data_IF_231931572354
#
_entry.id   IF_231931572354
#
_cell.length_a   1.000
_cell.length_b   1.000
_cell.length_c   1.000
_cell.angle_alpha   90.00
_cell.angle_beta   90.00
_cell.angle_gamma   90.00
#
_symmetry.space_group_name_H-M   'P 1'
#
loop_
_entity.id
_entity.type
_entity.pdbx_description
1 polymer ?
#
# COMPACT_ATOMS: atom_id res chain seq x y z
N UNK A 1 0.40 37.19 12.76
CA UNK A 1 0.62 37.32 11.09
C UNK A 1 0.19 35.78 11.21
N UNK A 2 -0.45 35.35 10.53
CA UNK A 2 -1.12 33.67 9.79
C UNK A 2 -0.75 34.61 8.36
N UNK A 3 0.35 34.12 7.40
CA UNK A 3 0.57 34.06 6.57
C UNK A 3 -0.11 33.06 5.48
N UNK A 4 -1.25 33.11 4.71
CA UNK A 4 -1.77 32.10 3.92
C UNK A 4 -0.76 31.51 2.76
N UNK A 5 0.04 30.95 2.99
CA UNK A 5 1.02 30.02 1.95
C UNK A 5 -0.15 29.52 0.94
N UNK A 6 -0.09 29.90 -0.18
CA UNK A 6 -1.18 29.50 -1.27
C UNK A 6 -0.30 28.02 -1.59
N UNK A 7 -1.01 27.06 -1.29
CA UNK A 7 -0.73 25.48 -1.86
C UNK A 7 -0.80 25.37 -3.39
N UNK A 8 0.96 25.66 -3.80
CA UNK A 8 0.53 25.12 -5.18
C UNK A 8 0.53 23.84 -5.34
N UNK A 9 -0.95 23.27 -6.06
CA UNK A 9 -1.21 22.45 -6.06
C UNK A 9 -0.20 21.39 -7.23
N UNK A 10 -0.06 20.20 -7.11
CA UNK A 10 1.07 18.79 -7.75
C UNK A 10 0.21 19.22 -8.85
N UNK A 11 1.08 19.69 -10.03
CA UNK A 11 0.70 19.53 -11.62
C UNK A 11 -0.15 18.40 -11.71
N UNK A 12 -1.80 18.32 -12.16
CA UNK A 12 -1.67 17.42 -12.66
C UNK A 12 -1.58 17.08 -14.29
N UNK A 13 -0.78 16.26 -14.82
CA UNK A 13 -0.32 16.39 -15.83
C UNK A 13 -1.59 15.26 -16.40
N UNK A 14 -3.09 15.45 -16.26
CA UNK A 14 -4.10 15.26 -16.71
C UNK A 14 -4.72 15.05 -18.02
N UNK A 15 -3.80 15.81 -18.85
CA UNK A 15 -4.45 15.57 -20.40
C UNK A 15 -3.44 14.32 -21.18
N UNK A 16 -3.11 13.51 -20.84
CA UNK A 16 -2.30 12.35 -21.35
C UNK A 16 -3.43 11.28 -21.56
N UNK A 17 -3.63 11.11 -20.19
CA UNK A 17 -4.80 9.75 -20.85
C UNK A 17 -6.08 9.68 -21.44
N UNK A 18 -6.76 10.79 -21.56
CA UNK A 18 -7.73 11.11 -22.43
C UNK A 18 -7.56 10.68 -24.16
N UNK A 19 -6.36 11.26 -24.63
CA UNK A 19 -6.40 10.86 -26.06
C UNK A 19 -6.07 9.23 -26.12
N UNK A 20 -5.25 8.57 -25.26
CA UNK A 20 -4.97 7.28 -25.71
C UNK A 20 -6.17 6.31 -26.22
N UNK A 21 -7.42 6.59 -25.16
CA UNK A 21 -8.64 5.92 -25.21
C UNK A 21 -9.10 6.26 -26.95
N UNK A 22 -9.23 7.34 -27.23
CA UNK A 22 -9.74 7.70 -28.47
C UNK A 22 -9.33 6.76 -29.31
N UNK A 23 -8.25 6.73 -29.85
CA UNK A 23 -7.10 5.81 -30.87
C UNK A 23 -7.37 4.19 -30.37
N UNK A 24 -7.82 3.76 -29.72
CA UNK A 24 -8.01 2.34 -29.37
C UNK A 24 -9.10 2.14 -29.79
N UNK A 25 -10.26 2.97 -29.71
CA UNK A 25 -11.73 2.53 -30.05
C UNK A 25 -12.04 2.66 -31.52
N UNK A 26 -10.67 3.79 -32.45
CA UNK A 26 -11.18 3.66 -33.53
C UNK A 26 -10.09 2.10 -34.40
N UNK A 27 -9.47 1.89 -33.62
CA UNK A 27 -8.40 0.47 -33.98
C UNK A 27 -9.17 -0.60 -34.34
N UNK A 28 -10.10 -0.50 -33.52
CA UNK A 28 -11.24 -2.04 -33.18
C UNK A 28 -11.95 -2.12 -33.99
N UNK A 29 -12.61 -0.91 -34.42
CA UNK A 29 -13.84 -1.22 -35.37
C UNK A 29 -13.50 -1.17 -37.00
N UNK A 30 -11.88 -1.39 -36.97
CA UNK A 30 -11.69 -1.95 -38.55
C UNK A 30 -11.34 -2.91 -38.81
N UNK A 31 -11.30 -3.68 -37.67
CA UNK A 31 -10.53 -5.44 -37.87
C UNK A 31 -11.84 -6.08 -38.30
N UNK A 32 -12.95 -5.57 -38.29
CA UNK A 32 -13.98 -6.78 -37.93
C UNK A 32 -14.86 -6.98 -39.33
N UNK A 33 -14.28 -6.70 -40.45
CA UNK A 33 -14.57 -7.14 -41.66
C UNK A 33 -13.81 -7.93 -42.68
N UNK A 34 -13.62 -9.43 -42.78
CA UNK A 34 -13.69 -10.10 -43.49
C UNK A 34 -13.02 -11.41 -43.03
N UNK A 35 -14.38 -12.49 -43.13
CA UNK A 35 -14.25 -13.92 -43.59
C UNK A 35 -16.07 -14.39 -43.19
N UNK A 36 -16.31 -15.20 -43.95
CA UNK A 36 -17.53 -15.62 -44.20
C UNK A 36 -16.76 -17.22 -44.81
N UNK A 37 -16.37 -17.89 -43.76
CA UNK A 37 -16.47 -19.18 -43.67
C UNK A 37 -17.51 -20.16 -42.88
N UNK A 38 -18.08 -21.23 -42.98
CA UNK A 38 -19.62 -21.64 -42.83
C UNK A 38 -19.03 -22.15 -40.96
N UNK A 39 -20.38 -21.78 -40.10
CA UNK A 39 -19.60 -21.94 -38.36
C UNK A 39 -20.03 -23.48 -37.70
N UNK A 40 -20.37 -24.17 -38.72
CA UNK A 40 -21.10 -25.35 -37.75
C UNK A 40 -20.84 -26.40 -36.85
N UNK A 41 -19.47 -26.59 -37.69
CA UNK A 41 -18.81 -27.89 -37.18
C UNK A 41 -17.47 -27.53 -36.06
N UNK A 42 -17.05 -26.51 -36.27
CA UNK A 42 -15.79 -26.00 -35.52
C UNK A 42 -15.67 -25.49 -34.21
N UNK A 43 -16.98 -24.99 -33.82
CA UNK A 43 -17.19 -24.03 -32.89
C UNK A 43 -17.18 -24.61 -31.19
N UNK A 44 -17.90 -26.49 -31.37
CA UNK A 44 -17.57 -27.12 -30.08
C UNK A 44 -16.56 -27.73 -29.61
N UNK A 45 -15.85 -28.24 -30.42
CA UNK A 45 -14.06 -28.01 -30.40
C UNK A 45 -13.28 -27.33 -29.34
N UNK A 46 -13.52 -25.69 -30.08
CA UNK A 46 -12.43 -24.64 -29.39
C UNK A 46 -12.90 -24.30 -28.09
N UNK A 47 -14.27 -24.12 -27.93
CA UNK A 47 -15.32 -23.84 -26.74
C UNK A 47 -14.53 -24.65 -25.89
N UNK A 48 -15.21 -26.26 -25.94
CA UNK A 48 -14.38 -27.43 -24.93
C UNK A 48 -13.01 -27.20 -24.68
N UNK A 49 -11.93 -27.13 -26.08
CA UNK A 49 -10.54 -26.69 -25.56
C UNK A 49 -10.23 -25.44 -24.62
N UNK A 50 -11.17 -24.53 -24.93
CA UNK A 50 -10.95 -22.91 -24.31
C UNK A 50 -11.73 -23.46 -22.59
N UNK A 51 -12.23 -23.90 -22.72
CA UNK A 51 -13.24 -24.33 -21.03
C UNK A 51 -12.17 -25.10 -20.19
N UNK A 52 -11.56 -25.79 -21.37
CA UNK A 52 -10.19 -26.38 -20.07
C UNK A 52 -9.05 -26.08 -19.82
N UNK A 53 -8.79 -25.42 -20.70
CA UNK A 53 -7.74 -24.07 -20.89
C UNK A 53 -7.77 -23.26 -19.20
N UNK A 54 -9.11 -22.54 -19.18
CA UNK A 54 -9.43 -21.76 -18.24
C UNK A 54 -9.65 -22.32 -16.71
N UNK A 55 -10.22 -24.02 -16.87
CA UNK A 55 -10.28 -24.66 -15.87
C UNK A 55 -8.78 -24.87 -15.22
N UNK A 56 -7.28 -25.14 -16.08
CA UNK A 56 -6.04 -25.46 -15.64
C UNK A 56 -5.22 -24.05 -15.52
N UNK A 57 -5.75 -22.67 -15.88
CA UNK A 57 -5.20 -21.71 -14.91
C UNK A 57 -5.79 -21.54 -13.78
N UNK A 58 -7.13 -21.65 -13.29
CA UNK A 58 -7.91 -21.38 -12.03
C UNK A 58 -7.11 -22.43 -11.27
N UNK A 59 -6.30 -23.77 -11.83
CA UNK A 59 -5.51 -24.59 -11.04
C UNK A 59 -4.24 -23.80 -10.43
N UNK A 60 -3.72 -23.60 -11.49
CA UNK A 60 -2.42 -22.82 -11.30
C UNK A 60 -2.31 -21.61 -10.09
N UNK A 61 -3.02 -20.74 -10.76
CA UNK A 61 -3.62 -20.12 -10.18
C UNK A 61 -3.97 -20.05 -8.39
N UNK A 62 -4.67 -21.15 -8.54
CA UNK A 62 -4.77 -21.83 -6.69
C UNK A 62 -3.46 -22.17 -6.01
N UNK A 63 -2.33 -22.47 -6.99
CA UNK A 63 -1.30 -23.48 -6.84
C UNK A 63 -0.42 -22.17 -6.36
N UNK A 64 -0.11 -21.05 -7.48
CA UNK A 64 0.83 -19.76 -7.07
C UNK A 64 0.16 -19.50 -5.68
N UNK A 65 -0.79 -18.83 -5.98
CA UNK A 65 -1.49 -18.30 -4.49
C UNK A 65 -1.19 -19.01 -3.39
N UNK A 66 -1.16 -20.55 -2.97
CA UNK A 66 -0.57 -21.16 -1.96
C UNK A 66 0.28 -20.99 -1.83
N UNK A 67 1.69 -21.37 -2.86
CA UNK A 67 2.96 -21.48 -2.80
C UNK A 67 3.49 -19.91 -1.96
N UNK A 68 2.45 -18.91 -2.63
CA UNK A 68 3.24 -17.75 -2.25
C UNK A 68 3.10 -17.49 -0.46
N UNK A 69 1.49 -17.54 -0.23
CA UNK A 69 1.32 -17.37 1.31
C UNK A 69 2.47 -17.98 2.36
N UNK A 70 2.93 -19.22 1.50
CA UNK A 70 3.42 -20.21 2.55
C UNK A 70 4.91 -19.99 1.73
N UNK A 71 5.25 -18.59 1.33
CA UNK A 71 6.80 -18.64 1.33
C UNK A 71 6.76 -17.26 2.06
N UNK A 72 5.81 -16.18 2.23
CA UNK A 72 5.61 -15.35 3.22
C UNK A 72 5.38 -15.68 4.44
N UNK A 73 4.46 -16.78 4.73
CA UNK A 73 5.19 -17.44 6.08
C UNK A 73 5.99 -17.39 6.52
N UNK A 74 7.12 -18.16 5.84
CA UNK A 74 8.39 -18.19 5.73
C UNK A 74 9.24 -17.47 5.84
N UNK A 75 8.81 -16.26 5.00
CA UNK A 75 9.86 -14.53 5.40
C UNK A 75 9.29 -14.27 7.09
N UNK A 76 8.67 -14.08 7.12
CA UNK A 76 7.69 -13.61 8.36
C UNK A 76 8.25 -14.39 9.43
N UNK A 77 8.51 -16.01 9.08
CA UNK A 77 9.09 -16.66 10.76
C UNK A 77 10.44 -16.56 10.78
N UNK A 78 11.14 -16.20 9.71
CA UNK A 78 12.94 -15.97 9.29
C UNK A 78 13.66 -14.52 9.76
N UNK A 79 11.92 -13.75 9.26
CA UNK A 79 13.28 -12.10 9.15
C UNK A 79 12.08 -11.26 9.84
N UNK A 80 11.02 -11.79 9.80
CA UNK A 80 10.39 -10.84 10.55
C UNK A 80 9.28 -10.08 9.72
N UNK A 81 9.44 -9.54 8.38
CA UNK A 81 9.19 -9.18 7.98
C UNK A 81 8.83 -9.72 6.16
N UNK A 82 7.87 -8.61 5.65
CA UNK A 82 7.75 -9.42 4.12
C UNK A 82 8.84 -8.90 3.02
N UNK A 83 8.95 -9.28 1.69
CA UNK A 83 9.97 -9.10 0.60
C UNK A 83 9.36 -7.97 -0.13
N UNK A 84 7.87 -7.57 0.23
CA UNK A 84 7.29 -6.40 -1.01
C UNK A 84 7.15 -5.23 0.56
N UNK A 85 8.22 -4.86 1.46
CA UNK A 85 7.67 -4.25 2.26
C UNK A 85 6.75 -4.31 3.53
N UNK A 86 5.96 -5.22 3.60
CA UNK A 86 5.57 -5.61 4.34
C UNK A 86 5.08 -5.68 5.72
N UNK A 87 4.38 -5.43 6.42
CA UNK A 87 4.50 -6.16 7.97
C UNK A 87 3.83 -7.34 8.29
N UNK A 88 4.85 -8.41 8.81
CA UNK A 88 4.13 -9.59 9.36
C UNK A 88 2.98 -10.07 9.95
N UNK A 89 1.72 -9.48 9.23
CA UNK A 89 0.66 -9.78 9.77
C UNK A 89 0.19 -11.14 9.93
N UNK A 90 0.55 -11.87 11.16
CA UNK A 90 -0.47 -13.50 10.94
C UNK A 90 -1.10 -13.79 12.28
N UNK A 91 -2.54 -14.18 12.12
CA UNK A 91 -3.27 -14.56 13.46
C UNK A 91 -2.72 -14.03 14.61
N UNK A 92 -1.29 -15.07 14.79
CA UNK A 92 -0.73 -14.86 16.41
C UNK A 92 0.34 -14.18 16.41
N UNK A 93 0.73 -13.17 15.40
CA UNK A 93 1.84 -12.38 15.56
C UNK A 93 1.70 -10.98 14.94
N UNK A 94 0.33 -10.47 14.95
CA UNK A 94 0.27 -9.16 14.78
C UNK A 94 0.90 -7.97 15.70
N UNK A 95 1.36 -8.28 16.56
CA UNK A 95 2.01 -7.58 17.49
C UNK A 95 3.17 -7.58 17.81
N UNK A 96 4.06 -8.95 17.19
CA UNK A 96 5.11 -9.09 17.30
C UNK A 96 6.34 -8.88 16.47
N UNK A 97 6.24 -8.52 15.38
CA UNK A 97 6.78 -7.99 14.43
C UNK A 97 7.46 -6.80 14.19
N UNK A 98 8.13 -6.21 15.37
CA UNK A 98 9.39 -5.10 15.42
C UNK A 98 8.49 -3.62 15.65
N UNK A 99 7.42 -3.71 15.23
CA UNK A 99 6.41 -2.22 15.25
C UNK A 99 5.72 -2.17 16.70
N UNK A 100 6.49 -2.51 17.27
CA UNK A 100 5.98 -2.61 19.18
C UNK A 100 6.01 -1.04 19.84
N UNK A 101 7.51 -0.56 19.17
CA UNK A 101 7.75 0.92 19.54
C UNK A 101 6.86 1.87 18.87
N UNK A 102 5.91 2.88 19.45
CA UNK A 102 5.68 3.98 18.63
C UNK A 102 6.26 5.24 19.64
N UNK A 103 7.32 5.95 18.56
CA UNK A 103 7.85 7.16 19.04
C UNK A 103 6.88 8.09 18.91
N UNK A 104 6.45 9.03 19.71
CA UNK A 104 5.48 10.03 19.99
C UNK A 104 6.81 11.06 19.75
N UNK A 105 7.78 11.43 19.59
CA UNK A 105 8.21 12.63 19.13
C UNK A 105 8.63 12.73 17.61
N UNK A 106 8.74 11.51 17.65
CA UNK A 106 8.85 11.01 15.90
C UNK A 106 7.05 11.63 15.10
N UNK A 107 6.40 11.40 15.73
CA UNK A 107 4.94 11.91 14.64
C UNK A 107 5.07 13.49 15.05
N UNK A 108 5.12 14.04 16.34
CA UNK A 108 4.85 15.57 16.44
C UNK A 108 6.47 16.33 15.30
N UNK A 109 7.80 15.55 14.85
CA UNK A 109 8.70 15.93 14.10
C UNK A 109 8.12 16.00 12.58
N UNK A 110 7.38 14.77 12.47
CA UNK A 110 6.39 14.82 11.05
C UNK A 110 5.49 15.99 10.40
N UNK A 111 4.56 15.85 11.48
CA UNK A 111 3.42 17.15 11.48
C UNK A 111 4.10 18.16 11.51
N UNK A 112 5.11 18.53 12.13
CA UNK A 112 5.40 19.79 12.28
C UNK A 112 6.27 20.37 10.54
N UNK A 113 7.06 19.34 9.72
CA UNK A 113 7.62 19.03 8.74
C UNK A 113 6.64 18.97 7.72
N UNK A 114 5.67 18.08 8.29
CA UNK A 114 4.51 18.31 6.70
C UNK A 114 3.21 19.15 6.64
N UNK A 115 3.09 19.76 7.67
CA UNK A 115 1.91 20.95 8.37
C UNK A 115 0.82 20.11 7.69
N UNK A 116 0.34 21.31 7.02
CA UNK A 116 -1.45 21.16 5.96
C UNK A 116 -0.90 20.64 4.72
N UNK A 117 -0.65 19.80 4.97
CA UNK A 117 -0.26 18.39 3.41
C UNK A 117 -0.90 16.91 3.71
N UNK A 118 -1.08 16.88 2.42
CA UNK A 118 -1.59 15.42 2.08
C UNK A 118 -0.59 14.03 2.62
N UNK A 119 -0.42 13.21 3.18
CA UNK A 119 0.55 12.23 3.29
C UNK A 119 0.21 11.11 2.54
N UNK A 120 0.58 10.06 1.89
CA UNK A 120 1.16 8.74 1.96
C UNK A 120 2.37 8.14 3.01
N UNK A 121 1.93 6.81 3.57
CA UNK A 121 2.78 6.55 4.70
C UNK A 121 2.88 4.78 3.83
N UNK A 122 3.89 4.64 3.70
CA UNK A 122 4.61 3.44 3.10
C UNK A 122 5.38 2.56 3.97
N UNK A 123 4.79 1.61 4.46
CA UNK A 123 5.14 0.88 5.22
C UNK A 123 4.27 0.75 6.62
N UNK A 124 3.19 1.53 6.66
CA UNK A 124 2.31 2.18 7.79
C UNK A 124 2.41 1.35 8.90
N UNK A 125 2.55 -0.15 8.62
CA UNK A 125 1.73 -1.52 9.35
C UNK A 125 0.49 -1.13 9.58
N UNK A 126 0.01 -1.19 11.28
CA UNK A 126 -1.29 -0.64 11.52
C UNK A 126 -1.67 0.16 11.85
N UNK A 127 -0.85 1.54 10.71
CA UNK A 127 -1.38 2.79 10.96
C UNK A 127 -1.25 4.09 12.57
N UNK A 128 -0.17 3.32 13.02
CA UNK A 128 0.07 4.35 13.88
C UNK A 128 0.65 5.73 13.89
N UNK A 129 1.09 6.07 13.30
CA UNK A 129 1.07 7.28 13.08
C UNK A 129 0.34 7.80 12.13
N UNK A 130 -0.61 7.61 10.99
CA UNK A 130 -1.98 7.58 10.70
C UNK A 130 -3.17 8.37 11.78
N UNK A 131 -3.07 7.53 13.09
CA UNK A 131 -3.69 7.55 14.21
C UNK A 131 -3.06 8.78 14.95
N UNK A 132 -2.17 9.03 14.96
CA UNK A 132 -1.50 10.43 15.46
C UNK A 132 -2.08 11.38 14.74
N UNK A 133 -1.13 11.69 13.17
CA UNK A 133 -1.58 12.82 12.40
C UNK A 133 -2.88 13.29 11.79
N UNK A 134 -3.84 12.05 12.03
CA UNK A 134 -5.05 11.96 12.07
C UNK A 134 -6.36 12.91 13.65
N UNK A 135 -5.60 12.08 14.41
CA UNK A 135 -6.04 12.52 15.87
C UNK A 135 -6.88 11.43 16.17
N UNK A 136 -7.44 10.30 15.46
CA UNK A 136 -8.29 9.29 15.05
C UNK A 136 -7.83 8.02 15.81
N UNK A 137 -8.57 7.42 16.70
CA UNK A 137 -8.31 5.71 17.37
C UNK A 137 -8.73 5.22 16.31
N UNK A 138 -8.19 4.39 15.83
CA UNK A 138 -8.85 3.22 15.49
C UNK A 138 -9.36 2.05 16.23
N UNK A 139 -10.91 1.70 16.38
CA UNK A 139 -11.23 0.71 16.65
C UNK A 139 -11.91 -0.66 16.18
N UNK A 140 -11.77 -0.67 14.93
CA UNK A 140 -12.33 -1.60 13.42
C UNK A 140 -11.16 -2.50 13.38
N UNK A 141 -10.40 -2.87 14.27
CA UNK A 141 -9.17 -3.74 14.24
C UNK A 141 -9.89 -5.14 14.60
N UNK A 142 -9.57 -5.88 13.46
CA UNK A 142 -9.94 -7.49 13.39
C UNK A 142 -8.87 -8.18 14.05
N UNK A 143 -8.66 -8.25 15.67
CA UNK A 143 -7.90 -7.92 16.86
C UNK A 143 -8.19 -9.22 17.63
N UNK A 144 -7.61 -10.03 18.56
CA UNK A 144 -8.05 -11.00 19.77
C UNK A 144 -8.36 -9.52 20.67
N UNK A 145 -9.25 -9.25 21.73
CA UNK A 145 -9.40 -8.60 22.48
C UNK A 145 -7.97 -8.58 23.26
N UNK A 146 -7.19 -9.47 23.99
CA UNK A 146 -5.58 -9.39 24.26
C UNK A 146 -4.63 -8.22 23.20
N UNK A 147 -4.65 -8.34 22.58
CA UNK A 147 -3.81 -7.78 21.11
C UNK A 147 -4.22 -6.32 20.88
N UNK A 148 -5.90 -6.08 21.57
CA UNK A 148 -6.54 -4.83 20.79
C UNK A 148 -6.26 -3.69 22.29
N UNK A 149 -5.87 -4.50 23.73
CA UNK A 149 -6.14 -3.87 24.91
C UNK A 149 -4.66 -3.45 24.88
N UNK A 150 -3.38 -4.27 24.45
CA UNK A 150 -1.77 -4.25 24.19
C UNK A 150 -1.61 -3.19 23.23
N UNK A 151 -2.70 -3.05 22.26
CA UNK A 151 -2.75 -1.96 21.09
C UNK A 151 -3.65 -0.44 21.55
N UNK A 152 -4.34 -0.38 22.12
CA UNK A 152 -5.13 0.87 22.74
C UNK A 152 -4.36 1.24 24.15
N UNK A 153 -3.67 0.51 24.83
CA UNK A 153 -2.50 0.68 25.82
C UNK A 153 -1.54 1.35 25.48
N UNK A 154 -0.48 0.86 24.42
CA UNK A 154 0.60 1.33 23.91
C UNK A 154 0.17 3.04 23.23
N UNK A 155 -0.43 3.20 22.43
CA UNK A 155 -1.51 4.03 21.93
C UNK A 155 -1.96 5.47 22.61
N UNK A 156 -2.46 5.44 23.80
CA UNK A 156 -3.19 5.91 24.48
C UNK A 156 -3.06 6.74 25.05
N UNK A 157 -1.99 6.46 26.04
CA UNK A 157 -0.85 7.67 26.63
C UNK A 157 -0.54 8.87 25.95
N UNK A 158 -0.03 8.29 24.26
CA UNK A 158 0.26 9.44 23.68
C UNK A 158 -1.10 10.06 22.82
N UNK A 159 -2.24 9.23 22.21
CA UNK A 159 -2.76 10.10 22.04
C UNK A 159 -3.87 10.73 22.59
N UNK A 160 -3.77 10.49 24.22
CA UNK A 160 -4.29 11.59 25.06
C UNK A 160 -3.62 12.99 24.99
N UNK A 161 -2.45 12.83 24.43
CA UNK A 161 -1.18 14.13 25.02
C UNK A 161 -1.44 15.09 23.69
N UNK A 162 -2.11 14.14 22.46
CA UNK A 162 -1.79 14.63 21.28
C UNK A 162 -3.27 15.10 20.70
N UNK A 163 -4.26 14.51 21.12
CA UNK A 163 -5.43 14.78 21.33
C UNK A 163 -6.03 16.56 21.86
N UNK A 164 -4.73 17.26 22.16
CA UNK A 164 -5.01 18.43 22.88
C UNK A 164 -4.65 19.22 21.87
N UNK A 165 -4.10 19.05 20.68
CA UNK A 165 -3.61 20.04 19.86
C UNK A 165 -4.26 19.36 18.34
N UNK A 166 -4.53 20.81 17.46
CA UNK A 166 -5.26 20.29 16.69
C UNK A 166 -4.73 20.01 15.49
N UNK A 167 -5.43 19.24 14.41
CA UNK A 167 -4.83 18.28 13.31
C UNK A 167 -4.47 19.37 12.37
N UNK A 168 -3.00 19.33 11.79
CA UNK A 168 -2.37 19.94 10.81
C UNK A 168 -2.41 19.07 9.55
N UNK A 169 -2.15 17.97 9.99
CA UNK A 169 -2.18 17.43 8.31
C UNK A 169 -3.33 17.40 8.02
N UNK A 170 -4.08 17.69 6.58
CA UNK A 170 -4.86 17.71 5.69
C UNK A 170 -5.63 16.56 5.75
N UNK A 171 -4.50 15.59 5.05
CA UNK A 171 -5.15 13.74 4.72
C UNK A 171 -3.42 12.79 4.99
N UNK A 172 -4.02 11.64 5.41
CA UNK A 172 -3.53 10.89 5.54
C UNK A 172 -3.22 9.49 4.57
N UNK A 173 -2.59 8.62 4.31
CA UNK A 173 -3.46 6.88 3.42
C UNK A 173 -2.01 6.66 4.07
N UNK A 174 -2.71 5.33 4.61
CA UNK A 174 -1.33 4.16 4.77
C UNK A 174 -1.55 3.12 4.20
N UNK A 175 -0.27 2.78 3.37
CA UNK A 175 0.06 1.43 2.50
C UNK A 175 1.24 0.60 2.83
N UNK A 176 0.90 -1.05 2.98
CA UNK A 176 1.65 -1.89 3.38
C UNK A 176 1.78 -2.96 2.60
N UNK A 177 2.77 -3.90 2.36
CA UNK A 177 2.75 -5.27 1.79
C UNK A 177 2.20 -5.84 2.64
N UNK A 178 1.74 -6.05 3.51
CA UNK A 178 1.28 -7.11 5.11
C UNK A 178 -0.13 -7.63 3.84
N UNK A 179 0.15 -9.15 3.83
CA UNK A 179 -0.95 -9.52 2.67
C UNK A 179 -2.77 -9.45 3.67
N UNK A 180 -2.47 -9.68 4.56
CA UNK A 180 -3.27 -9.82 5.56
C UNK A 180 -3.85 -7.85 6.29
N UNK A 181 -3.28 -7.22 5.82
CA UNK A 181 -3.19 -5.81 6.74
C UNK A 181 -4.59 -4.87 6.23
N UNK A 182 -5.30 -5.15 5.14
CA UNK A 182 -7.11 -4.82 5.22
C UNK A 182 -7.94 -5.05 5.69
N UNK A 183 -7.86 -6.51 6.10
CA UNK A 183 -8.77 -7.01 6.83
C UNK A 183 -7.90 -6.49 7.97
N UNK A 184 -6.82 -6.68 8.30
CA UNK A 184 -6.62 -7.00 9.95
C UNK A 184 -6.83 -5.12 10.27
N UNK A 185 -6.28 -4.09 9.50
CA UNK A 185 -6.54 -3.00 10.07
C UNK A 185 -7.86 -2.22 10.00
N UNK A 186 -9.09 -3.20 9.27
CA UNK A 186 -10.48 -3.21 9.14
C UNK A 186 -10.44 -1.78 8.01
N UNK A 187 -9.64 -2.12 7.00
CA UNK A 187 -9.48 -1.20 5.47
C UNK A 187 -9.14 0.42 6.06
N UNK A 188 -8.16 0.31 7.17
CA UNK A 188 -7.69 1.81 7.49
C UNK A 188 -6.28 2.07 6.48
N UNK A 189 -5.82 0.07 6.30
CA UNK A 189 -4.56 0.14 5.53
C UNK A 189 -4.82 0.18 4.49
N UNK A 190 -4.12 0.38 3.18
CA UNK A 190 -4.61 -0.54 2.09
C UNK A 190 -3.30 -1.30 1.71
N UNK A 191 -3.71 -2.36 1.35
CA UNK A 191 -2.55 -3.41 0.69
C UNK A 191 -1.55 -2.81 -0.86
N UNK A 192 -0.68 -2.82 -0.79
CA UNK A 192 -0.06 -2.25 -1.96
C UNK A 192 1.83 -3.51 -1.63
N UNK A 193 2.27 -3.90 -2.71
CA UNK A 193 3.49 -4.99 -2.94
C UNK A 193 4.24 -3.20 -3.45
N UNK A 194 5.12 -3.05 -2.39
CA UNK A 194 6.13 -1.50 -2.15
C UNK A 194 7.43 -1.64 -3.01
N UNK A 195 7.73 -3.27 -3.21
CA UNK A 195 8.48 -3.46 -4.30
C UNK A 195 8.54 -4.05 -5.70
N UNK A 196 7.27 -3.61 -5.90
CA UNK A 196 6.15 -4.03 -7.10
C UNK A 196 6.62 -2.99 -8.25
N UNK A 197 7.78 -2.86 -9.52
CA UNK A 197 7.85 -2.38 -10.39
C UNK A 197 7.08 -1.23 -11.28
N UNK A 198 6.84 0.01 -11.26
CA UNK A 198 5.47 0.60 -11.87
C UNK A 198 4.53 1.10 -10.98
N UNK A 199 4.57 0.20 -9.38
CA UNK A 199 3.62 0.72 -8.92
C UNK A 199 2.79 2.16 -8.99
N UNK A 200 1.13 2.29 -9.05
CA UNK A 200 0.81 3.38 -8.86
C UNK A 200 -0.55 3.35 -8.54
N UNK A 201 -1.05 3.92 -7.32
CA UNK A 201 -2.08 3.97 -6.81
C UNK A 201 -2.95 4.80 -6.55
N UNK A 202 -2.94 5.70 -8.16
CA UNK A 202 -3.71 6.04 -8.38
C UNK A 202 -3.62 7.56 -8.27
N UNK A 203 -2.99 8.34 -7.27
CA UNK A 203 -2.67 9.95 -7.28
C UNK A 203 -1.45 9.75 -6.79
N UNK A 204 -0.93 11.34 -6.70
CA UNK A 204 0.09 11.59 -5.57
C UNK A 204 0.15 12.21 -4.48
N UNK A 205 0.66 12.16 -3.54
CA UNK A 205 0.22 13.62 -2.17
C UNK A 205 1.44 14.37 -2.31
N UNK A 206 1.23 15.37 -1.39
CA UNK A 206 2.81 16.20 -0.73
C UNK A 206 3.66 15.60 -0.37
N UNK A 207 3.29 14.92 0.23
CA UNK A 207 4.90 14.00 0.92
C UNK A 207 4.42 12.59 1.05
N UNK A 208 5.48 12.15 0.67
CA UNK A 208 5.36 10.56 1.08
C UNK A 208 6.58 9.99 2.26
N UNK A 209 5.95 9.17 3.15
CA UNK A 209 6.72 9.13 4.25
C UNK A 209 6.78 7.45 4.33
N UNK A 210 8.29 6.67 4.45
CA UNK A 210 8.52 5.48 4.85
C UNK A 210 9.49 5.42 5.87
N UNK A 211 9.03 4.43 6.95
CA UNK A 211 10.04 4.50 8.15
C UNK A 211 10.27 2.89 7.91
N UNK A 212 11.38 2.53 8.38
CA UNK A 212 11.98 1.13 8.15
C UNK A 212 11.41 0.01 7.33
N UNK A 213 10.92 0.56 5.84
CA UNK A 213 10.52 -0.24 4.53
C UNK A 213 12.05 -0.55 3.95
N UNK A 214 12.79 0.17 3.73
CA UNK A 214 13.32 0.14 2.81
C UNK A 214 14.68 -0.72 2.91
N UNK A 215 14.98 -1.43 4.35
CA UNK A 215 15.74 -2.39 4.85
C UNK A 215 15.28 -4.15 4.51
N UNK A 216 14.44 -4.03 4.41
CA UNK A 216 13.45 -5.50 3.74
C UNK A 216 13.36 -5.70 2.34
N UNK A 217 12.86 -4.22 1.33
CA UNK A 217 13.28 -4.81 -0.09
C UNK A 217 14.30 -5.29 -0.02
N UNK A 218 14.23 -6.38 -1.32
CA UNK A 218 14.94 -7.12 -1.82
C UNK A 218 15.97 -6.31 -2.75
N UNK A 219 17.26 -6.36 -2.58
CA UNK A 219 18.51 -5.74 -3.12
C UNK A 219 17.79 -5.17 -4.82
N UNK A 220 17.32 -6.25 -5.04
CA UNK A 220 16.82 -6.53 -6.67
C UNK A 220 15.74 -5.68 -6.90
N UNK A 221 15.05 -5.17 -6.17
CA UNK A 221 13.50 -4.14 -6.33
C UNK A 221 13.98 -3.13 -5.41
N UNK A 222 15.13 -2.92 -4.89
CA UNK A 222 15.21 -1.87 -4.04
C UNK A 222 15.27 -0.26 -5.08
N UNK A 223 15.63 -0.61 -6.13
CA UNK A 223 15.30 0.75 -7.09
C UNK A 223 13.63 0.86 -7.44
N UNK A 224 13.02 0.26 -7.39
CA UNK A 224 11.64 0.05 -7.91
C UNK A 224 11.00 0.83 -6.02
N UNK A 225 11.18 0.39 -5.18
CA UNK A 225 10.92 0.85 -3.95
C UNK A 225 11.44 2.62 -4.06
N UNK A 226 12.31 2.47 -4.72
CA UNK A 226 13.05 4.02 -4.53
C UNK A 226 11.81 5.47 -5.55
N UNK A 227 11.66 4.32 -6.49
CA UNK A 227 10.98 5.21 -7.61
C UNK A 227 9.66 5.44 -7.25
N UNK A 228 8.89 4.22 -7.18
CA UNK A 228 7.52 4.38 -6.41
C UNK A 228 7.32 5.59 -4.99
N UNK A 229 8.73 5.66 -3.90
CA UNK A 229 8.20 7.04 -3.25
C UNK A 229 8.21 8.53 -3.87
N UNK A 230 9.53 8.03 -5.18
CA UNK A 230 9.11 9.63 -5.71
C UNK A 230 8.05 9.67 -6.82
N UNK A 231 7.60 8.56 -7.16
CA UNK A 231 6.52 8.70 -8.57
C UNK A 231 5.30 9.02 -7.72
N UNK A 232 5.08 9.31 -6.22
CA UNK A 232 3.79 9.36 -5.29
C UNK A 232 4.36 10.79 -4.61
N UNK A 233 5.43 11.42 -4.75
CA UNK A 233 5.77 12.36 -3.72
C UNK A 233 5.34 13.82 -4.95
N UNK A 234 4.95 14.81 -4.82
CA UNK A 234 4.94 15.80 -5.40
C UNK A 234 5.87 17.03 -4.68
N UNK A 235 6.02 17.52 -3.27
CA UNK A 235 7.23 18.25 -2.64
C UNK A 235 8.05 17.54 -2.03
N UNK A 236 8.17 16.26 -1.43
CA UNK A 236 9.09 15.93 -0.70
C UNK A 236 8.96 14.21 -0.04
N UNK A 237 10.05 13.94 -0.24
CA UNK A 237 9.88 12.48 0.32
C UNK A 237 10.98 12.45 1.76
N UNK A 238 10.19 11.79 2.80
CA UNK A 238 10.69 11.89 4.22
C UNK A 238 10.98 10.52 4.47
N UNK A 239 12.28 9.81 4.14
CA UNK A 239 12.57 8.78 4.75
C UNK A 239 13.37 9.11 6.22
N UNK A 240 12.86 8.54 6.95
CA UNK A 240 13.73 7.55 8.45
C UNK A 240 14.53 6.32 7.62
N UNK A 241 15.46 6.28 7.62
CA UNK A 241 16.68 4.63 7.77
C UNK A 241 16.96 4.82 9.23
N UNK A 242 16.17 4.00 10.10
CA UNK A 242 16.68 3.32 11.45
C UNK A 242 17.54 2.26 11.11
N UNK A 243 18.84 2.49 10.20
CA UNK A 243 19.94 1.30 10.33
C UNK A 243 20.03 0.64 11.33
N UNK A 244 19.49 -0.48 11.58
CA UNK A 244 20.31 -1.41 12.79
C UNK A 244 21.68 -2.25 12.06
N UNK A 245 23.34 -1.24 12.58
CA UNK A 245 23.93 -1.80 11.81
C UNK A 245 24.48 -3.25 12.80
N UNK A 246 24.42 -3.98 11.45
CA UNK A 246 24.46 -6.09 11.85
C UNK A 246 25.72 -6.04 12.89
#
# INVERSE_FOLDING_TARGET
MYQKRIIKSCPLKLLAVITFMALAYTAISYIHQDSAASPDDLEDDYAYSWQSSQEKIGVLERRLTRASKSLERLWCATRDVMSNGGFCVTADRIYTGGNIIFEPELCYFVEELVGNASVADFGAGLGKYGMCLLRKNQTNFQLSEKQKKEYIADMQATLQSIKKTPKVVYSWHGFDGGIAIEEVSGGFISHADLSEEGLWLGRKWDWVMSIEVGEHIPRNSEDYFLDNLARHACQGIQRVLVSVTY
#
